data_IF_313683888750
#
_entry.id   IF_313683888750
#
_cell.length_a   1.000
_cell.length_b   1.000
_cell.length_c   1.000
_cell.angle_alpha   90.00
_cell.angle_beta   90.00
_cell.angle_gamma   90.00
#
_symmetry.space_group_name_H-M   'P 1'
#
loop_
_entity.id
_entity.type
_entity.pdbx_description
1 polymer ?
#
# COMPACT_ATOMS: atom_id res chain seq x y z
N UNK A 1 10.23 -41.54 9.97
CA UNK A 1 9.04 -40.54 9.77
C UNK A 1 8.74 -39.72 10.58
N UNK A 2 8.84 -38.78 10.09
CA UNK A 2 8.23 -37.09 10.79
C UNK A 2 7.27 -37.09 11.42
N UNK A 3 7.13 -37.01 12.76
CA UNK A 3 5.70 -36.73 13.41
C UNK A 3 4.82 -35.78 13.50
N UNK A 4 3.64 -36.09 12.88
CA UNK A 4 2.12 -34.73 12.58
C UNK A 4 1.98 -33.97 13.89
N UNK A 5 1.87 -33.16 14.00
CA UNK A 5 2.27 -32.18 15.03
C UNK A 5 0.68 -32.71 16.11
N UNK A 6 -0.12 -33.80 15.89
CA UNK A 6 -0.86 -34.41 16.70
C UNK A 6 -0.13 -35.33 17.32
N UNK A 7 0.94 -36.04 17.01
CA UNK A 7 1.89 -36.96 17.84
C UNK A 7 2.93 -36.39 18.42
N UNK A 8 3.21 -35.13 18.58
CA UNK A 8 4.54 -34.05 19.60
C UNK A 8 3.13 -34.77 20.93
N UNK A 9 4.41 -34.53 22.00
CA UNK A 9 4.05 -34.83 22.82
C UNK A 9 3.78 -33.28 23.83
N UNK A 10 3.51 -32.68 25.07
CA UNK A 10 3.42 -31.84 25.50
C UNK A 10 4.78 -30.89 25.94
N UNK A 11 5.59 -31.80 25.96
CA UNK A 11 7.29 -31.34 26.16
C UNK A 11 7.85 -30.81 25.46
N UNK A 12 7.56 -31.49 24.00
CA UNK A 12 7.75 -31.54 22.49
C UNK A 12 7.12 -30.20 22.12
N UNK A 13 5.81 -30.32 22.34
CA UNK A 13 5.35 -28.51 21.79
C UNK A 13 6.04 -27.37 22.60
N UNK A 14 6.45 -27.45 24.03
CA UNK A 14 6.34 -25.95 24.62
C UNK A 14 7.65 -26.01 24.29
N UNK A 15 8.93 -27.02 23.89
CA UNK A 15 10.35 -27.28 23.58
C UNK A 15 10.71 -26.42 22.11
N UNK A 16 9.67 -26.52 21.26
CA UNK A 16 9.59 -25.79 19.87
C UNK A 16 9.25 -24.49 19.87
N UNK A 17 8.11 -24.48 21.09
CA UNK A 17 7.49 -22.87 20.98
C UNK A 17 8.45 -22.13 21.87
N UNK A 18 9.59 -23.00 23.11
CA UNK A 18 9.79 -21.62 23.71
C UNK A 18 11.34 -21.05 23.14
N UNK A 19 11.89 -22.14 22.17
CA UNK A 19 13.29 -22.22 21.09
C UNK A 19 12.24 -21.14 20.72
N UNK A 20 11.46 -21.28 19.89
CA UNK A 20 11.03 -20.20 18.60
C UNK A 20 11.18 -18.93 18.93
N UNK A 21 10.21 -18.92 20.07
CA UNK A 21 9.72 -17.87 21.32
C UNK A 21 11.21 -17.18 21.97
N UNK A 22 12.01 -17.65 21.44
CA UNK A 22 13.25 -17.24 22.23
C UNK A 22 13.78 -15.76 21.89
N UNK A 23 13.99 -14.88 22.86
CA UNK A 23 14.64 -13.35 22.52
C UNK A 23 15.81 -13.57 21.55
N UNK A 24 16.67 -14.49 21.93
CA UNK A 24 17.94 -14.93 21.27
C UNK A 24 17.69 -14.91 19.52
N UNK A 25 16.82 -15.70 19.37
CA UNK A 25 16.68 -16.07 18.15
C UNK A 25 15.44 -15.18 17.15
N UNK A 26 14.60 -14.42 17.87
CA UNK A 26 13.75 -13.67 17.64
C UNK A 26 14.43 -12.01 17.32
N UNK A 27 15.51 -11.83 18.40
CA UNK A 27 16.44 -10.92 17.92
C UNK A 27 17.51 -11.12 16.26
N UNK A 28 17.68 -12.18 16.31
CA UNK A 28 18.47 -12.56 15.08
C UNK A 28 17.58 -12.43 13.59
N UNK A 29 16.18 -13.66 13.74
CA UNK A 29 15.44 -13.35 12.63
C UNK A 29 15.09 -11.64 12.32
N UNK A 30 14.74 -11.06 13.36
CA UNK A 30 14.23 -9.32 13.21
C UNK A 30 16.01 -8.77 12.56
N UNK A 31 16.91 -8.89 13.08
CA UNK A 31 18.15 -8.54 12.45
C UNK A 31 18.82 -8.93 10.94
N UNK A 32 17.89 -10.47 10.79
CA UNK A 32 17.95 -10.74 9.71
C UNK A 32 17.16 -10.15 8.58
N UNK A 33 15.84 -10.20 9.06
CA UNK A 33 14.54 -9.13 8.52
C UNK A 33 15.11 -7.86 8.01
N UNK A 34 15.95 -7.15 8.81
CA UNK A 34 16.31 -5.56 8.82
C UNK A 34 17.62 -5.45 8.44
N UNK A 35 18.88 -6.22 9.02
CA UNK A 35 19.83 -6.01 8.52
C UNK A 35 20.55 -6.51 7.92
N UNK A 36 20.01 -7.94 6.81
CA UNK A 36 20.52 -8.64 5.80
C UNK A 36 19.54 -7.49 4.77
N UNK A 37 20.18 -6.30 4.22
CA UNK A 37 19.46 -5.85 3.48
C UNK A 37 21.22 -6.21 2.61
N UNK A 38 21.19 -7.50 2.35
CA UNK A 38 22.57 -8.03 1.67
C UNK A 38 21.88 -7.55 -0.15
N UNK A 39 22.09 -8.21 -1.39
CA UNK A 39 21.86 -7.94 -2.44
C UNK A 39 20.61 -7.64 -3.23
N UNK A 40 19.60 -6.83 -3.66
CA UNK A 40 18.79 -6.71 -3.59
C UNK A 40 17.51 -7.93 -4.17
N UNK A 41 17.90 -8.35 -5.25
CA UNK A 41 17.64 -9.60 -5.80
C UNK A 41 16.89 -10.41 -4.42
N UNK A 42 17.70 -10.74 -3.17
CA UNK A 42 17.51 -11.62 -2.03
C UNK A 42 15.87 -10.90 -1.04
N UNK A 43 16.36 -10.09 -1.16
CA UNK A 43 14.99 -9.10 -0.27
C UNK A 43 13.60 -9.45 -0.54
N UNK A 44 13.20 -10.13 -1.41
CA UNK A 44 11.90 -10.07 -1.52
C UNK A 44 11.61 -11.84 -2.27
N UNK A 45 13.06 -12.74 -2.37
CA UNK A 45 12.27 -14.09 -2.87
C UNK A 45 11.78 -14.92 -2.30
N UNK A 46 11.03 -14.66 -0.58
CA UNK A 46 9.81 -15.32 -0.39
C UNK A 46 9.60 -14.04 1.00
N UNK A 47 8.10 -14.45 1.09
CA UNK A 47 7.56 -13.41 2.25
C UNK A 47 7.74 -13.69 3.41
N UNK A 48 8.05 -13.26 4.44
CA UNK A 48 7.79 -13.66 5.89
C UNK A 48 6.63 -13.79 6.17
N UNK A 49 6.22 -14.78 7.60
CA UNK A 49 5.17 -14.56 8.20
C UNK A 49 5.33 -14.42 9.64
N UNK A 50 4.76 -13.54 10.00
CA UNK A 50 4.58 -13.00 11.54
C UNK A 50 2.92 -12.61 12.25
N UNK A 51 3.09 -13.24 13.05
CA UNK A 51 1.94 -13.53 14.69
C UNK A 51 2.01 -11.87 15.03
N UNK A 52 0.92 -11.71 14.77
CA UNK A 52 0.92 -10.15 15.49
C UNK A 52 -0.07 -9.99 16.50
N UNK A 53 0.38 -9.91 18.04
CA UNK A 53 -0.38 -10.05 19.17
C UNK A 53 -0.64 -9.25 19.92
N UNK A 54 -1.51 -7.79 18.82
CA UNK A 54 -2.19 -7.08 19.50
C UNK A 54 -3.47 -7.37 19.98
N UNK A 55 -3.30 -7.76 21.41
CA UNK A 55 -4.49 -8.21 22.42
C UNK A 55 -6.08 -7.45 22.51
N UNK A 56 -5.93 -6.47 21.50
CA UNK A 56 -7.39 -5.88 21.64
C UNK A 56 -8.32 -6.29 20.78
N UNK A 57 -8.16 -7.91 20.73
CA UNK A 57 -9.42 -8.70 20.23
C UNK A 57 -9.21 -9.72 20.99
N UNK A 58 -9.25 -10.03 22.01
CA UNK A 58 -9.41 -11.02 22.88
C UNK A 58 -10.74 -10.52 23.65
N UNK A 59 -11.63 -11.53 22.98
CA UNK A 59 -13.22 -11.13 23.02
C UNK A 59 -13.24 -11.49 25.24
N UNK A 60 -12.64 -11.50 25.85
CA UNK A 60 -12.60 -12.11 26.64
C UNK A 60 -12.04 -10.58 28.27
N UNK A 61 -12.87 -10.21 28.94
CA UNK A 61 -12.02 -9.31 29.65
C UNK A 61 -11.07 -9.52 30.86
N UNK A 62 -9.73 -10.02 29.84
CA UNK A 62 -8.60 -10.36 31.32
C UNK A 62 -8.09 -9.31 32.22
N UNK A 63 -8.49 -9.81 33.34
CA UNK A 63 -7.71 -9.05 34.43
C UNK A 63 -6.78 -8.94 35.31
N UNK A 64 -5.92 -7.63 36.04
CA UNK A 64 -4.87 -8.09 36.27
C UNK A 64 -3.50 -9.26 35.93
N UNK A 65 -3.33 -10.24 36.61
CA UNK A 65 -2.09 -10.90 36.44
C UNK A 65 -2.89 -11.90 35.52
N UNK A 66 -4.16 -12.31 35.03
CA UNK A 66 -3.96 -13.22 33.46
C UNK A 66 -4.20 -12.31 32.44
N UNK A 67 -4.49 -11.08 32.40
CA UNK A 67 -3.92 -10.37 30.88
C UNK A 67 -2.44 -10.71 31.29
N UNK A 68 -1.73 -10.16 32.29
CA UNK A 68 -0.46 -9.46 32.61
C UNK A 68 0.55 -11.32 32.17
N UNK A 69 -0.19 -12.43 32.44
CA UNK A 69 0.90 -14.04 32.36
C UNK A 69 0.34 -13.86 30.57
N UNK A 70 -1.01 -13.54 30.33
CA UNK A 70 -0.84 -13.48 28.66
C UNK A 70 -0.13 -12.62 27.98
N UNK A 71 0.00 -11.68 27.81
CA UNK A 71 0.71 -10.58 27.62
C UNK A 71 1.97 -10.67 27.56
N UNK A 72 2.37 -10.81 28.74
CA UNK A 72 3.71 -11.55 28.48
C UNK A 72 4.56 -12.89 28.00
N UNK A 73 3.51 -13.68 27.80
CA UNK A 73 3.58 -15.35 27.05
C UNK A 73 3.63 -15.01 25.93
N UNK A 74 3.03 -14.55 24.93
CA UNK A 74 2.77 -13.96 23.40
C UNK A 74 3.53 -12.75 23.39
N UNK A 75 3.65 -11.66 24.07
CA UNK A 75 4.40 -10.25 23.60
C UNK A 75 5.48 -9.88 24.61
N UNK A 76 6.44 -10.35 24.24
CA UNK A 76 7.59 -9.56 25.09
C UNK A 76 7.90 -8.11 24.24
N UNK A 77 7.67 -7.94 23.19
CA UNK A 77 8.16 -6.80 22.07
C UNK A 77 7.89 -6.44 20.75
N UNK A 78 6.55 -7.07 20.91
CA UNK A 78 5.61 -7.05 19.53
C UNK A 78 5.51 -8.15 18.64
N UNK A 79 5.39 -8.02 17.16
CA UNK A 79 5.43 -9.32 16.02
C UNK A 79 6.67 -10.03 16.15
N UNK A 80 5.89 -11.31 16.22
CA UNK A 80 6.99 -12.08 15.65
C UNK A 80 7.06 -12.88 14.52
N UNK A 81 8.35 -13.06 14.19
CA UNK A 81 8.74 -13.83 13.02
C UNK A 81 8.62 -15.54 13.21
N UNK A 82 7.55 -15.98 12.41
CA UNK A 82 7.45 -16.98 12.41
C UNK A 82 8.94 -17.99 11.33
N UNK A 83 9.16 -18.96 11.80
CA UNK A 83 11.15 -19.71 11.41
C UNK A 83 10.79 -20.31 10.36
N UNK A 84 10.00 -19.96 9.00
CA UNK A 84 9.22 -21.05 8.51
C UNK A 84 9.72 -20.80 6.79
N UNK A 85 10.06 -21.57 5.98
CA UNK A 85 10.52 -21.03 4.62
C UNK A 85 9.80 -21.67 3.78
N UNK A 86 8.84 -21.84 3.87
CA UNK A 86 7.17 -22.08 3.24
C UNK A 86 5.62 -22.35 4.10
N UNK A 87 4.51 -21.92 3.52
CA UNK A 87 2.96 -21.50 3.76
C UNK A 87 3.17 -23.03 4.80
N UNK A 88 3.28 -24.20 4.35
CA UNK A 88 2.59 -25.15 4.85
C UNK A 88 3.29 -25.64 6.31
N UNK A 89 4.73 -25.26 6.26
CA UNK A 89 5.64 -25.18 7.36
C UNK A 89 5.45 -23.73 8.87
N UNK A 90 4.23 -22.71 8.11
CA UNK A 90 4.01 -21.95 8.50
C UNK A 90 2.60 -22.70 9.87
N UNK A 91 1.52 -23.11 8.56
CA UNK A 91 0.49 -24.02 9.36
C UNK A 91 0.82 -24.72 10.55
N UNK A 92 1.79 -25.88 10.30
CA UNK A 92 2.49 -27.05 11.02
C UNK A 92 2.89 -25.74 12.59
N UNK A 93 3.64 -24.77 12.12
CA UNK A 93 3.98 -23.81 13.57
C UNK A 93 3.18 -23.05 14.48
N UNK A 94 2.31 -22.33 13.37
CA UNK A 94 0.81 -22.07 14.32
C UNK A 94 0.29 -23.03 14.99
N UNK A 95 -0.42 -24.25 14.95
CA UNK A 95 -0.67 -25.34 14.87
C UNK A 95 -0.11 -25.81 16.14
N UNK A 96 1.49 -26.06 16.49
CA UNK A 96 2.24 -25.90 17.74
C UNK A 96 1.88 -25.01 18.24
N UNK A 97 1.87 -23.70 18.19
CA UNK A 97 2.08 -22.38 19.24
C UNK A 97 0.58 -22.37 19.55
N UNK A 98 -0.35 -23.03 19.06
CA UNK A 98 -1.75 -22.70 19.30
C UNK A 98 -1.98 -23.89 20.56
N UNK A 99 -1.14 -25.12 20.13
CA UNK A 99 -1.08 -25.80 21.20
C UNK A 99 -0.19 -25.67 22.75
N UNK A 100 1.08 -25.35 22.32
CA UNK A 100 1.43 -24.68 23.29
C UNK A 100 1.02 -23.62 24.50
N UNK A 101 0.19 -22.96 23.64
CA UNK A 101 -0.37 -21.66 24.88
C UNK A 101 -1.73 -22.56 25.34
N UNK A 102 -2.43 -23.15 24.99
CA UNK A 102 -3.30 -23.81 25.59
C UNK A 102 -2.94 -24.74 26.68
N UNK A 103 -1.43 -25.40 26.49
CA UNK A 103 -0.90 -25.81 28.14
C UNK A 103 -0.24 -24.65 28.83
N UNK A 104 0.21 -23.61 28.15
CA UNK A 104 1.26 -22.50 29.18
C UNK A 104 0.08 -22.06 30.14
N UNK A 105 -1.41 -21.69 29.40
CA UNK A 105 -3.03 -20.95 29.87
C UNK A 105 -3.15 -22.21 31.09
N UNK A 106 -3.46 -23.43 30.64
CA UNK A 106 -3.60 -24.56 31.45
C UNK A 106 -3.11 -24.24 32.81
N UNK A 107 -1.62 -24.26 32.54
CA UNK A 107 -0.92 -24.85 33.70
C UNK A 107 -0.82 -23.10 34.52
N UNK A 108 -1.28 -22.18 34.23
CA UNK A 108 -0.94 -20.78 34.72
C UNK A 108 -2.67 -20.69 35.99
N UNK A 109 -3.80 -21.26 35.01
CA UNK A 109 -4.90 -21.24 35.85
C UNK A 109 -5.02 -22.61 36.97
N UNK A 110 -4.63 -23.75 36.38
CA UNK A 110 -3.78 -24.82 37.79
C UNK A 110 -3.58 -24.38 38.64
N UNK A 111 -2.52 -23.07 38.69
CA UNK A 111 -1.75 -22.72 39.87
C UNK A 111 -1.87 -21.56 40.71
N UNK A 112 -2.68 -20.69 40.02
CA UNK A 112 -3.76 -19.55 40.43
C UNK A 112 -5.18 -19.23 40.57
N UNK A 113 -5.82 -19.26 41.93
CA UNK A 113 -7.39 -19.50 42.17
C UNK A 113 -7.72 -18.33 41.20
N UNK A 114 -8.70 -18.74 39.92
CA UNK A 114 -9.30 -17.96 39.14
C UNK A 114 -10.42 -16.95 39.94
N UNK A 115 -10.15 -15.61 40.06
CA UNK A 115 -10.66 -14.53 40.85
C UNK A 115 -11.69 -14.88 40.11
N UNK A 116 -12.46 -15.08 39.59
CA UNK A 116 -14.11 -15.16 39.10
C UNK A 116 -14.42 -16.78 38.69
N UNK A 117 -15.33 -17.33 39.18
CA UNK A 117 -15.50 -19.36 38.76
C UNK A 117 -16.04 -19.61 37.06
N UNK A 118 -14.60 -18.99 36.29
CA UNK A 118 -14.98 -19.57 35.10
C UNK A 118 -13.87 -20.69 35.21
N UNK A 119 -13.97 -21.92 34.12
CA UNK A 119 -13.42 -23.12 34.12
C UNK A 119 -12.47 -22.56 33.09
N UNK A 120 -11.36 -23.57 32.85
CA UNK A 120 -10.29 -23.71 31.96
C UNK A 120 -10.58 -23.29 30.67
N UNK A 121 -12.18 -24.14 30.42
CA UNK A 121 -12.52 -24.33 28.98
C UNK A 121 -13.25 -23.28 28.08
N UNK A 122 -13.76 -22.45 29.22
CA UNK A 122 -14.15 -21.23 29.05
C UNK A 122 -12.63 -19.94 28.37
N UNK A 123 -11.96 -20.11 29.14
CA UNK A 123 -10.88 -19.34 28.67
C UNK A 123 -9.81 -20.22 27.46
N UNK A 124 -9.46 -21.25 27.50
CA UNK A 124 -9.54 -21.79 25.58
C UNK A 124 -10.18 -21.28 24.67
N UNK A 125 -11.52 -21.32 25.01
CA UNK A 125 -12.30 -21.27 23.56
C UNK A 125 -12.10 -19.45 23.50
N UNK A 126 -11.92 -19.01 24.58
CA UNK A 126 -11.60 -17.12 24.22
C UNK A 126 -9.88 -17.07 23.50
N UNK A 127 -9.42 -17.79 23.26
CA UNK A 127 -7.38 -17.23 23.29
C UNK A 127 -8.05 -17.42 21.28
N UNK A 128 -6.91 -16.27 20.74
CA UNK A 128 -6.97 -16.11 19.81
C UNK A 128 -6.41 -16.99 18.47
N UNK A 129 -7.50 -17.30 17.21
CA UNK A 129 -6.81 -17.97 16.49
C UNK A 129 -5.58 -17.57 15.82
N UNK A 130 -4.48 -18.40 16.14
CA UNK A 130 -3.20 -17.42 15.82
C UNK A 130 -3.63 -17.45 14.15
N UNK A 131 -4.23 -18.46 13.39
CA UNK A 131 -3.90 -18.14 11.92
C UNK A 131 -4.70 -16.81 11.85
N UNK A 132 -6.06 -16.62 12.46
CA UNK A 132 -6.34 -15.09 11.71
C UNK A 132 -5.52 -14.12 12.17
N UNK A 133 -4.11 -14.18 13.29
CA UNK A 133 -3.43 -13.29 13.71
C UNK A 133 -2.31 -12.99 12.86
N UNK A 134 -2.13 -14.16 11.84
CA UNK A 134 -0.97 -14.06 11.11
C UNK A 134 -0.79 -13.10 9.76
N UNK A 135 0.70 -12.37 9.72
CA UNK A 135 0.54 -11.78 8.57
C UNK A 135 1.20 -12.15 7.78
N UNK A 136 1.22 -11.79 6.23
CA UNK A 136 2.41 -11.40 5.63
C UNK A 136 3.01 -10.67 5.24
N UNK A 137 4.18 -10.55 5.23
CA UNK A 137 5.18 -9.25 5.32
C UNK A 137 6.25 -9.31 4.32
N UNK A 138 5.93 -8.33 3.38
CA UNK A 138 6.90 -8.12 2.20
C UNK A 138 7.37 -6.73 2.19
N UNK A 139 8.84 -6.85 2.94
CA UNK A 139 9.20 -5.70 3.58
C UNK A 139 8.67 -5.44 4.52
N UNK A 140 8.63 -3.70 4.65
CA UNK A 140 7.89 -3.20 5.82
C UNK A 140 6.51 -3.23 5.16
N UNK A 141 5.75 -3.76 4.48
CA UNK A 141 4.32 -4.13 3.50
C UNK A 141 3.93 -5.15 4.72
N UNK A 142 2.70 -4.82 5.57
CA UNK A 142 1.82 -5.66 6.43
C UNK A 142 0.76 -6.49 5.38
N UNK A 143 0.41 -7.09 5.70
CA UNK A 143 -1.07 -8.00 4.66
C UNK A 143 -1.47 -9.31 5.84
N UNK A 144 -2.89 -9.10 5.83
CA UNK A 144 -3.32 -10.11 6.85
C UNK A 144 -3.47 -11.70 6.05
N UNK A 145 -2.93 -12.16 6.27
CA UNK A 145 -2.95 -13.79 5.47
C UNK A 145 -4.09 -14.72 5.95
N UNK A 146 -4.80 -14.88 4.90
CA UNK A 146 -5.58 -16.19 4.81
C UNK A 146 -4.86 -17.55 4.28
N UNK A 147 -4.93 -18.31 4.50
CA UNK A 147 -4.13 -19.58 4.59
C UNK A 147 -5.31 -20.25 3.65
N UNK A 148 -6.44 -20.36 3.73
CA UNK A 148 -7.68 -20.85 2.65
C UNK A 148 -7.38 -20.05 1.51
N UNK A 149 -7.42 -18.96 1.27
CA UNK A 149 -7.58 -17.72 0.49
C UNK A 149 -6.85 -16.20 0.64
N UNK A 150 -6.13 -16.74 0.17
CA UNK A 150 -4.60 -15.95 0.27
C UNK A 150 -4.91 -14.69 -0.19
N UNK A 151 -4.76 -13.04 0.47
CA UNK A 151 -5.04 -11.88 -0.72
C UNK A 151 -3.82 -12.03 -1.41
N UNK A 152 -3.02 -12.47 -1.76
CA UNK A 152 -1.49 -12.15 -2.75
C UNK A 152 -1.59 -13.14 -3.18
N UNK A 153 -1.87 -12.69 -4.87
CA UNK A 153 -1.65 -14.14 -5.61
C UNK A 153 -0.72 -14.35 -6.53
N UNK A 154 0.47 -12.86 -6.45
CA UNK A 154 1.65 -12.77 -6.70
C UNK A 154 2.81 -12.10 -6.47
N UNK A 155 3.66 -11.77 -7.06
CA UNK A 155 4.69 -10.98 -6.43
C UNK A 155 5.94 -10.92 -7.37
N UNK A 156 6.52 -9.58 -7.83
CA UNK A 156 8.09 -9.74 -8.56
C UNK A 156 8.78 -9.79 -7.67
N UNK A 157 10.27 -9.83 -8.18
CA UNK A 157 11.57 -9.82 -7.02
C UNK A 157 11.48 -8.25 -6.97
N UNK A 158 12.29 -7.79 -6.16
CA UNK A 158 12.71 -6.29 -6.45
C UNK A 158 13.88 -6.02 -7.67
N UNK A 159 13.36 -3.96 -7.80
CA UNK A 159 13.71 -3.71 -8.41
C UNK A 159 14.30 -2.68 -8.53
N UNK A 160 15.74 -2.76 -7.88
CA UNK A 160 16.92 -1.74 -7.50
C UNK A 160 16.76 -0.50 -8.29
N UNK A 161 16.84 -0.59 -9.56
CA UNK A 161 16.49 1.11 -10.53
C UNK A 161 15.21 1.84 -10.39
N UNK A 162 14.24 0.88 -9.75
CA UNK A 162 13.18 1.96 -9.34
C UNK A 162 12.65 1.84 -8.04
N UNK A 163 13.82 0.89 -7.24
CA UNK A 163 13.82 0.93 -5.44
C UNK A 163 12.38 0.54 -5.35
N UNK A 164 12.27 -0.71 -5.73
CA UNK A 164 11.02 -1.17 -5.70
C UNK A 164 10.17 -2.47 -5.95
N UNK A 165 9.24 -2.89 -5.77
CA UNK A 165 8.54 -4.37 -6.76
C UNK A 165 7.30 -4.37 -6.64
N UNK A 166 6.34 -5.47 -7.76
CA UNK A 166 4.89 -5.39 -7.49
C UNK A 166 4.44 -6.60 -6.98
N UNK A 167 3.29 -5.99 -5.68
CA UNK A 167 2.16 -7.10 -5.41
C UNK A 167 1.31 -6.86 -6.17
N UNK A 168 0.61 -8.44 -6.49
CA UNK A 168 -0.55 -8.96 -7.49
C UNK A 168 -1.70 -8.81 -5.99
N UNK A 169 -2.36 -8.39 -5.97
CA UNK A 169 -3.67 -8.55 -4.91
C UNK A 169 -4.95 -9.18 -5.43
N UNK A 170 -5.75 -9.81 -4.75
CA UNK A 170 -6.93 -9.97 -5.05
C UNK A 170 -7.83 -9.08 -3.74
N UNK A 171 -8.41 -8.11 -4.14
CA UNK A 171 -9.48 -7.34 -3.38
C UNK A 171 -10.40 -7.97 -2.76
N UNK A 172 -10.92 -9.01 -3.06
CA UNK A 172 -12.47 -9.75 -3.00
C UNK A 172 -11.65 -10.85 -1.68
N UNK A 173 -10.16 -10.97 -1.43
CA UNK A 173 -10.14 -11.81 -0.19
C UNK A 173 -9.08 -11.48 0.66
N UNK A 174 -9.11 -9.86 0.70
CA UNK A 174 -8.53 -9.12 1.70
C UNK A 174 -9.03 -9.44 3.27
N UNK A 175 -8.87 -9.57 4.25
CA UNK A 175 -9.24 -9.33 5.36
C UNK A 175 -9.99 -8.39 6.08
N UNK A 176 -10.94 -8.58 6.79
CA UNK A 176 -11.48 -7.13 6.98
C UNK A 176 -10.78 -6.07 7.83
N UNK A 177 -9.77 -6.92 8.32
CA UNK A 177 -8.38 -5.63 8.88
C UNK A 177 -8.11 -4.82 7.74
N UNK A 178 -7.59 -5.61 6.87
CA UNK A 178 -6.98 -5.04 5.79
C UNK A 178 -8.31 -3.91 4.86
N UNK A 179 -9.20 -4.36 5.04
CA UNK A 179 -10.44 -3.29 4.05
C UNK A 179 -10.72 -1.99 5.59
N UNK A 180 -10.79 -2.28 6.62
CA UNK A 180 -11.07 -1.36 7.77
C UNK A 180 -9.68 -0.39 7.63
N UNK A 181 -8.29 -1.16 7.74
CA UNK A 181 -7.01 -0.15 7.45
C UNK A 181 -6.98 0.58 6.13
N UNK A 182 -7.44 0.19 4.91
CA UNK A 182 -7.77 0.90 4.20
C UNK A 182 -8.96 1.83 4.03
N UNK A 183 -10.36 1.60 4.77
CA UNK A 183 -11.44 2.67 4.74
C UNK A 183 -10.90 3.54 5.96
N UNK A 184 -10.31 3.54 6.82
CA UNK A 184 -10.16 4.05 7.60
C UNK A 184 -8.79 5.29 7.25
N UNK A 185 -7.84 5.13 6.14
CA UNK A 185 -6.37 5.71 6.09
C UNK A 185 -7.24 7.05 5.48
N UNK A 186 -6.62 8.10 6.47
CA UNK A 186 -6.15 9.16 6.05
C UNK A 186 -5.77 9.77 4.69
N UNK A 187 -6.14 9.53 3.17
CA UNK A 187 -5.27 10.26 2.01
C UNK A 187 -5.48 11.92 2.64
N UNK A 188 -5.98 12.53 2.66
CA UNK A 188 -5.60 14.06 3.49
C UNK A 188 -5.13 14.36 4.82
N UNK A 189 -4.68 13.40 5.93
CA UNK A 189 -4.31 13.51 6.82
C UNK A 189 -2.62 13.07 6.15
N UNK A 190 -2.15 12.16 5.77
CA UNK A 190 -1.35 11.93 4.82
C UNK A 190 -0.38 12.78 4.23
N UNK A 191 -1.33 13.74 3.12
CA UNK A 191 -0.58 15.02 2.65
C UNK A 191 -0.89 16.10 2.87
N UNK A 192 -1.35 16.35 4.71
CA UNK A 192 -1.04 17.62 5.16
C UNK A 192 -0.10 17.61 5.79
N UNK A 193 0.93 17.06 5.76
CA UNK A 193 2.29 16.48 6.46
C UNK A 193 3.41 16.93 5.69
N UNK A 194 4.66 17.42 5.73
CA UNK A 194 5.68 17.88 5.12
C UNK A 194 6.41 16.49 4.63
N UNK A 195 6.82 16.43 3.11
CA UNK A 195 6.88 17.56 2.19
C UNK A 195 5.20 18.26 1.52
N UNK A 196 4.53 17.49 1.88
CA UNK A 196 3.42 17.58 0.77
C UNK A 196 1.96 18.47 1.02
N UNK A 197 2.20 19.31 2.32
CA UNK A 197 1.51 20.08 2.64
C UNK A 197 0.94 21.04 1.63
N UNK A 198 1.45 21.17 0.55
CA UNK A 198 1.20 22.16 -0.01
C UNK A 198 0.08 22.17 -0.92
N UNK A 199 0.06 20.58 -1.21
CA UNK A 199 -1.32 20.29 -2.05
C UNK A 199 -3.02 20.35 -1.57
N UNK A 200 -2.47 21.07 -0.39
CA UNK A 200 -3.75 21.39 0.72
C UNK A 200 -4.36 22.47 0.48
N UNK A 201 -3.23 23.50 -0.08
CA UNK A 201 -3.35 24.77 -0.68
C UNK A 201 -4.45 25.30 -1.69
N UNK A 202 -4.67 24.36 -2.51
CA UNK A 202 -5.26 23.90 -3.98
C UNK A 202 -6.10 22.41 -3.97
N UNK A 203 -7.28 22.65 -3.34
CA UNK A 203 -8.55 21.18 -2.77
C UNK A 203 -8.77 20.58 -4.19
N UNK A 204 -8.34 21.39 -5.47
CA UNK A 204 -9.14 20.85 -6.64
C UNK A 204 -7.98 20.13 -7.24
N UNK A 205 -6.99 20.54 -7.18
CA UNK A 205 -5.70 19.77 -7.58
C UNK A 205 -5.25 18.39 -7.03
N UNK A 206 -5.47 18.29 -5.43
CA UNK A 206 -5.56 17.22 -4.55
C UNK A 206 -6.67 16.36 -4.80
N UNK A 207 -7.87 16.89 -5.29
CA UNK A 207 -9.13 16.39 -5.42
C UNK A 207 -8.92 14.91 -6.62
N UNK A 208 -8.18 15.87 -7.99
CA UNK A 208 -8.41 15.34 -9.00
C UNK A 208 -6.83 14.70 -9.21
N UNK A 209 -5.83 15.04 -8.50
CA UNK A 209 -4.64 14.44 -8.68
C UNK A 209 -4.26 13.24 -7.80
N UNK A 210 -4.56 13.12 -6.57
CA UNK A 210 -4.39 12.30 -5.50
C UNK A 210 -5.55 11.83 -4.81
N UNK A 211 -6.84 12.29 -4.53
CA UNK A 211 -7.90 11.71 -4.50
C UNK A 211 -8.86 10.57 -4.69
N UNK A 212 -9.14 11.27 -5.96
CA UNK A 212 -9.79 10.33 -7.37
C UNK A 212 -8.43 9.21 -7.65
N UNK A 213 -7.90 9.40 -8.01
CA UNK A 213 -6.77 8.30 -8.31
C UNK A 213 -6.68 7.17 -7.54
N UNK A 214 -6.03 7.30 -5.92
CA UNK A 214 -6.36 6.72 -4.52
C UNK A 214 -7.29 6.05 -4.71
N UNK A 215 -8.84 6.77 -4.90
CA UNK A 215 -10.17 5.85 -4.49
C UNK A 215 -10.30 4.51 -6.29
N UNK A 216 -10.00 5.24 -6.59
CA UNK A 216 -10.07 4.26 -8.18
C UNK A 216 -9.65 3.12 -8.12
N UNK A 217 -8.39 3.05 -7.47
CA UNK A 217 -8.11 1.17 -7.31
C UNK A 217 -8.19 0.77 -6.53
N UNK A 218 -9.39 1.09 -5.17
CA UNK A 218 -9.99 0.29 -4.42
C UNK A 218 -11.91 0.28 -5.02
N UNK A 219 -12.16 1.13 -5.21
CA UNK A 219 -13.63 1.17 -5.80
C UNK A 219 -13.28 0.57 -7.43
N UNK A 220 -12.59 0.41 -8.12
CA UNK A 220 -13.28 -0.43 -9.03
C UNK A 220 -13.48 -1.67 -9.41
N UNK A 221 -14.36 -2.25 -10.33
CA UNK A 221 -15.05 -3.50 -10.55
C UNK A 221 -13.74 -4.33 -10.46
N UNK A 222 -12.61 -4.33 -10.90
CA UNK A 222 -11.60 -4.98 -11.06
C UNK A 222 -11.06 -5.74 -9.58
N UNK A 223 -11.38 -6.86 -9.59
CA UNK A 223 -10.88 -7.35 -8.16
C UNK A 223 -9.06 -7.78 -8.38
N UNK A 224 -8.92 -7.94 -9.08
CA UNK A 224 -7.16 -8.13 -8.89
C UNK A 224 -6.61 -7.09 -9.28
N UNK A 225 -5.77 -6.52 -8.26
CA UNK A 225 -4.74 -4.74 -8.46
C UNK A 225 -3.42 -5.02 -8.48
N UNK A 226 -2.96 -4.42 -9.25
CA UNK A 226 -1.32 -4.55 -9.31
C UNK A 226 -0.73 -3.38 -8.46
N UNK A 227 -0.25 -3.57 -7.48
CA UNK A 227 0.37 -2.26 -6.83
C UNK A 227 2.17 -2.67 -6.68
N UNK A 228 2.90 -1.37 -7.54
CA UNK A 228 3.74 -0.92 -7.24
C UNK A 228 4.26 -0.52 -5.88
N UNK A 229 4.60 -1.49 -4.84
CA UNK A 229 5.36 -1.35 -3.43
C UNK A 229 6.84 -0.55 -3.49
N UNK A 230 6.67 0.01 -2.11
CA UNK A 230 8.14 0.93 -1.90
C UNK A 230 8.72 0.30 -0.59
N UNK A 231 10.36 -0.03 -0.47
CA UNK A 231 10.48 0.19 1.26
C UNK A 231 9.85 0.97 1.95
N UNK A 232 9.15 1.91 1.63
CA UNK A 232 8.84 2.62 3.06
C UNK A 232 7.33 2.37 3.19
N UNK A 233 6.84 1.51 1.99
CA UNK A 233 5.59 1.62 2.62
C UNK A 233 4.90 0.56 3.97
N UNK A 234 4.20 0.55 4.87
CA UNK A 234 3.79 0.04 5.91
C UNK A 234 2.37 -0.94 5.50
N UNK A 235 1.73 0.11 4.64
CA UNK A 235 0.05 -0.74 4.36
C UNK A 235 -0.21 -0.90 3.22
N UNK A 236 -1.04 -1.40 2.97
CA UNK A 236 -1.75 -1.20 1.35
C UNK A 236 -2.18 -0.59 1.12
N UNK A 237 -2.47 0.72 2.04
CA UNK A 237 -3.26 2.35 1.63
C UNK A 237 -1.88 3.11 0.63
N UNK A 238 -0.83 3.42 2.05
CA UNK A 238 0.18 4.15 2.35
C UNK A 238 0.71 3.62 0.60
N UNK A 239 1.24 2.04 0.43
CA UNK A 239 1.80 1.20 -0.97
C UNK A 239 0.80 1.70 -2.38
N UNK A 240 -0.28 2.28 -2.25
CA UNK A 240 -1.17 2.73 -3.14
C UNK A 240 -0.73 4.11 -3.20
N UNK A 241 -0.55 4.77 -2.24
CA UNK A 241 -0.75 6.51 -2.10
C UNK A 241 0.50 7.49 -2.62
N UNK A 242 1.81 6.16 -2.61
CA UNK A 242 3.08 6.88 -2.71
C UNK A 242 3.48 7.12 -3.72
N UNK A 243 2.96 6.34 -4.86
CA UNK A 243 3.60 6.23 -6.85
C UNK A 243 1.99 7.46 -6.77
N UNK A 244 0.83 7.53 -6.31
CA UNK A 244 0.07 8.90 -6.81
C UNK A 244 0.21 10.04 -6.28
N UNK A 245 1.22 10.10 -4.91
CA UNK A 245 2.04 11.54 -4.41
C UNK A 245 2.76 12.10 -5.55
N UNK A 246 3.78 10.95 -5.60
CA UNK A 246 5.06 11.21 -6.80
C UNK A 246 4.57 11.66 -7.58
N UNK A 247 3.94 11.16 -8.54
CA UNK A 247 3.19 11.71 -9.80
C UNK A 247 2.62 13.33 -9.79
N UNK A 248 1.73 13.29 -8.69
CA UNK A 248 1.32 14.38 -8.48
C UNK A 248 2.06 15.60 -7.62
N UNK A 249 3.16 15.33 -6.88
CA UNK A 249 4.53 16.34 -6.76
C UNK A 249 4.69 16.28 -8.40
N UNK A 250 5.11 15.85 -9.34
CA UNK A 250 6.15 15.92 -10.51
C UNK A 250 4.92 16.73 -11.22
N UNK A 251 3.51 16.92 -11.18
CA UNK A 251 2.73 17.96 -11.97
C UNK A 251 2.62 19.18 -11.18
N UNK A 252 2.78 19.01 -9.77
CA UNK A 252 2.66 20.50 -8.92
C UNK A 252 4.12 20.92 -9.07
N UNK A 253 5.43 20.29 -9.53
CA UNK A 253 6.58 21.06 -9.61
C UNK A 253 6.91 21.74 -11.00
N UNK A 254 6.58 21.18 -11.86
CA UNK A 254 5.64 21.77 -13.49
C UNK A 254 5.24 23.11 -13.42
N UNK A 255 3.45 22.83 -12.82
CA UNK A 255 2.84 24.04 -12.36
C UNK A 255 3.57 24.76 -11.87
N UNK A 256 4.47 24.78 -10.41
CA UNK A 256 5.01 25.77 -9.85
C UNK A 256 5.84 26.44 -10.32
N UNK A 257 6.56 26.04 -11.58
CA UNK A 257 7.81 26.69 -12.52
C UNK A 257 7.18 27.45 -13.16
N UNK A 258 5.59 27.34 -13.41
CA UNK A 258 5.07 28.41 -15.01
C UNK A 258 4.82 29.82 -14.11
N UNK A 259 4.81 30.87 -14.61
CA UNK A 259 4.47 32.11 -13.80
C UNK A 259 3.21 32.31 -13.86
N UNK A 260 2.44 33.15 -13.19
CA UNK A 260 1.29 33.51 -13.15
C UNK A 260 0.17 34.07 -13.90
N UNK A 261 1.12 34.69 -15.21
CA UNK A 261 0.45 35.24 -16.51
C UNK A 261 0.43 33.85 -17.11
N UNK A 262 1.62 32.84 -17.36
CA UNK A 262 1.15 31.71 -18.23
C UNK A 262 0.47 30.82 -17.47
N UNK A 263 0.69 30.32 -16.57
CA UNK A 263 -0.63 29.88 -15.49
C UNK A 263 -2.26 30.12 -15.86
N UNK A 264 -2.41 31.98 -16.36
CA UNK A 264 -3.67 31.80 -16.13
C UNK A 264 -4.28 31.53 -17.87
N UNK A 265 -3.30 32.27 -18.93
CA UNK A 265 -3.30 31.64 -20.35
C UNK A 265 -3.52 30.29 -20.64
N UNK A 266 -2.17 29.38 -19.67
CA UNK A 266 -2.81 27.49 -19.62
C UNK A 266 -4.19 27.50 -19.35
N UNK A 267 -4.66 27.93 -18.13
CA UNK A 267 -6.07 27.75 -17.60
C UNK A 267 -7.28 28.22 -18.69
N UNK A 268 -7.00 29.30 -19.22
CA UNK A 268 -7.88 29.83 -19.71
C UNK A 268 -8.13 28.69 -20.75
N UNK A 269 -7.25 28.46 -21.96
CA UNK A 269 -7.15 27.48 -22.72
C UNK A 269 -7.44 26.33 -22.59
N UNK A 270 -7.50 25.63 -21.35
CA UNK A 270 -7.78 24.27 -21.06
C UNK A 270 -9.21 24.29 -20.75
N UNK A 271 -9.53 25.25 -20.07
CA UNK A 271 -11.37 25.39 -19.69
C UNK A 271 -12.04 25.67 -21.08
N UNK A 272 -11.26 26.59 -21.74
CA UNK A 272 -11.92 26.20 -23.38
C UNK A 272 -11.99 25.23 -24.04
N UNK A 273 -11.16 24.20 -24.03
CA UNK A 273 -11.02 22.97 -24.44
C UNK A 273 -11.76 21.91 -23.88
N UNK A 274 -11.80 22.03 -22.65
CA UNK A 274 -12.76 21.49 -21.90
C UNK A 274 -14.40 21.58 -21.97
N UNK A 275 -14.96 22.68 -22.30
CA UNK A 275 -16.30 22.74 -22.73
C UNK A 275 -16.31 21.96 -23.83
N UNK A 276 -15.70 21.85 -25.16
CA UNK A 276 -15.74 20.79 -26.22
C UNK A 276 -16.26 19.57 -26.34
N UNK A 277 -16.95 19.11 -26.89
CA UNK A 277 -18.26 17.76 -27.06
C UNK A 277 -16.81 16.35 -26.93
N UNK A 278 -15.45 17.11 -28.12
CA UNK A 278 -14.82 15.82 -27.58
C UNK A 278 -14.09 15.68 -26.24
N UNK A 279 -13.73 16.66 -25.62
CA UNK A 279 -13.01 16.60 -24.49
C UNK A 279 -14.39 16.71 -23.20
N UNK A 280 -15.65 16.63 -23.31
CA UNK A 280 -16.66 15.80 -22.54
C UNK A 280 -16.65 14.43 -22.85
N UNK A 281 -16.48 13.80 -23.95
CA UNK A 281 -16.54 12.39 -24.38
C UNK A 281 -15.52 11.90 -23.66
N UNK A 282 -14.20 12.08 -23.74
CA UNK A 282 -13.26 11.56 -23.61
C UNK A 282 -12.06 12.66 -22.70
N UNK A 283 -12.18 12.57 -21.25
CA UNK A 283 -11.73 13.20 -20.41
C UNK A 283 -9.91 13.25 -20.17
N UNK A 284 -9.82 11.96 -20.71
CA UNK A 284 -8.11 11.37 -20.69
C UNK A 284 -7.10 12.56 -21.84
N UNK A 285 -8.20 13.24 -23.08
CA UNK A 285 -7.54 14.15 -23.84
C UNK A 285 -7.57 15.27 -23.06
N UNK A 286 -7.81 15.61 -22.22
CA UNK A 286 -7.55 16.95 -21.19
C UNK A 286 -6.59 16.45 -20.58
N UNK A 287 -6.30 15.73 -19.89
CA UNK A 287 -4.88 15.24 -19.45
C UNK A 287 -3.81 15.29 -20.15
N UNK A 288 -3.77 15.28 -21.16
CA UNK A 288 -2.71 14.93 -22.41
C UNK A 288 -2.59 16.39 -22.95
N UNK A 289 -3.62 16.74 -22.89
CA UNK A 289 -3.63 18.24 -23.55
C UNK A 289 -2.50 19.23 -22.43
N UNK A 290 -2.96 18.84 -21.34
CA UNK A 290 -2.79 19.53 -20.03
C UNK A 290 -1.12 19.70 -19.49
N UNK A 291 -0.31 18.81 -19.89
CA UNK A 291 0.69 18.17 -20.30
C UNK A 291 1.20 18.86 -21.02
N UNK A 292 1.16 18.72 -21.89
CA UNK A 292 1.61 19.19 -23.46
C UNK A 292 1.79 20.58 -23.19
N UNK A 293 0.63 21.03 -23.27
CA UNK A 293 0.26 22.72 -23.01
C UNK A 293 2.01 23.45 -22.19
N UNK A 294 1.51 22.78 -20.65
CA UNK A 294 2.43 23.15 -19.90
C UNK A 294 3.86 23.30 -19.91
N UNK A 295 4.06 21.98 -20.41
CA UNK A 295 5.91 21.49 -21.16
C UNK A 295 5.90 22.80 -22.62
N UNK A 296 4.95 23.50 -23.36
CA UNK A 296 5.14 24.04 -24.00
C UNK A 296 5.54 25.25 -23.34
N UNK A 297 4.63 26.05 -22.45
CA UNK A 297 4.30 27.59 -21.99
C UNK A 297 6.04 27.42 -21.12
N UNK A 298 6.46 26.57 -20.33
CA UNK A 298 7.91 26.32 -19.68
C UNK A 298 8.50 26.74 -21.03
N UNK A 299 8.81 26.08 -21.98
CA UNK A 299 9.87 26.18 -22.80
C UNK A 299 9.94 27.38 -23.45
N UNK A 300 8.63 28.06 -23.82
CA UNK A 300 8.61 29.72 -24.33
C UNK A 300 9.11 30.22 -23.47
N UNK A 301 8.55 30.37 -22.22
CA UNK A 301 8.90 31.36 -20.85
C UNK A 301 10.57 30.82 -20.23
N UNK A 302 11.25 30.17 -20.77
CA UNK A 302 12.49 29.90 -20.42
C UNK A 302 13.33 30.52 -21.81
N UNK A 303 12.50 30.54 -23.21
CA UNK A 303 13.43 31.34 -24.25
C UNK A 303 12.50 32.47 -24.06
N UNK A 304 12.05 33.41 -23.20
CA UNK A 304 11.51 34.80 -22.82
C UNK A 304 10.76 35.14 -24.06
N UNK A 305 9.70 34.43 -24.59
CA UNK A 305 8.88 34.22 -25.34
C UNK A 305 7.16 34.12 -24.46
N UNK A 306 6.71 35.60 -24.85
CA UNK A 306 5.17 35.65 -23.89
C UNK A 306 4.33 34.96 -25.32
N UNK A 307 3.74 33.77 -24.40
CA UNK A 307 2.36 33.44 -25.13
C UNK A 307 1.23 34.12 -24.37
N UNK A 308 0.28 35.06 -25.39
CA UNK A 308 -0.60 35.94 -25.44
C UNK A 308 -1.71 35.32 -26.12
N UNK A 309 -2.95 35.20 -25.40
CA UNK A 309 -4.03 34.27 -25.93
C UNK A 309 -4.93 35.93 -26.84
N UNK A 310 -4.56 35.83 -28.11
CA UNK A 310 -5.16 36.54 -29.08
C UNK A 310 -6.63 36.07 -28.72
N UNK A 311 -7.34 36.62 -28.49
CA UNK A 311 -9.12 37.18 -28.10
C UNK A 311 -9.55 37.38 -29.92
N UNK A 312 -9.74 36.57 -31.11
CA UNK A 312 -9.92 36.59 -31.69
C UNK A 312 -11.42 37.38 -31.69
N UNK A 313 -12.10 38.85 -31.60
CA UNK A 313 -12.95 39.12 -31.84
C UNK A 313 -14.27 38.51 -33.17
N UNK A 314 -15.11 37.66 -32.80
CA UNK A 314 -15.79 37.37 -33.90
C UNK A 314 -16.06 38.46 -35.11
N UNK A 315 -16.07 39.38 -34.51
CA UNK A 315 -16.65 40.83 -35.42
C UNK A 315 -15.15 41.56 -36.20
N UNK A 316 -13.56 41.44 -35.68
CA UNK A 316 -12.56 42.15 -36.08
C UNK A 316 -11.99 41.40 -37.35
N UNK A 317 -12.29 42.98 -38.52
CA UNK A 317 -12.17 42.52 -40.02
C UNK A 317 -11.01 41.35 -40.28
N UNK A 318 -11.32 40.69 -40.85
CA UNK A 318 -10.37 39.62 -40.99
C UNK A 318 -9.18 39.63 -41.77
N UNK A 319 -8.37 40.45 -41.46
CA UNK A 319 -6.52 40.89 -42.02
C UNK A 319 -5.44 40.43 -41.49
N UNK A 320 -5.74 39.19 -41.12
CA UNK A 320 -4.81 38.31 -40.24
C UNK A 320 -4.97 36.65 -40.37
N UNK A 321 -5.96 36.60 -41.54
CA UNK A 321 -6.62 34.62 -41.71
C UNK A 321 -5.20 34.65 -42.38
N UNK A 322 -4.13 34.07 -42.45
CA UNK A 322 -3.57 33.22 -42.88
C UNK A 322 -3.81 32.05 -43.62
N UNK A 323 -4.36 32.06 -44.66
CA UNK A 323 -4.94 30.93 -45.38
C UNK A 323 -4.05 30.24 -45.88
N UNK A 324 -3.68 28.96 -45.31
CA UNK A 324 -2.98 28.05 -45.84
C UNK A 324 -3.30 26.89 -46.87
N UNK A 325 -3.00 28.03 -48.21
CA UNK A 325 -3.11 27.51 -49.51
C UNK A 325 -2.40 26.18 -49.46
N UNK A 326 -2.23 24.74 -49.75
CA UNK A 326 -1.97 23.83 -50.00
C UNK A 326 -1.66 24.35 -51.38
N UNK A 327 -0.60 24.20 -52.21
CA UNK A 327 -0.19 24.15 -53.70
C UNK A 327 0.46 22.84 -53.92
N UNK A 328 -0.54 21.96 -53.97
CA UNK A 328 -0.42 20.31 -54.97
C UNK A 328 0.47 20.75 -55.57
N UNK A 329 1.50 19.58 -55.52
CA UNK A 329 3.03 19.92 -56.06
C UNK A 329 2.15 19.10 -57.93
N UNK A 330 2.34 20.07 -58.97
CA UNK A 330 1.81 19.41 -59.96
C UNK A 330 3.17 18.38 -60.30
N UNK A 331 2.68 16.71 -60.85
CA UNK A 331 3.04 15.73 -61.16
C UNK A 331 4.16 16.62 -62.36
N UNK A 332 5.51 16.20 -62.56
CA UNK A 332 6.40 16.48 -64.07
C UNK A 332 5.91 15.00 -64.59
N UNK A 333 5.99 15.47 -65.92
CA UNK A 333 5.34 14.21 -66.99
C UNK A 333 6.92 14.08 -67.90
N UNK A 334 7.56 12.99 -67.10
CA UNK A 334 8.61 12.27 -68.10
C UNK A 334 8.25 12.18 -69.40
N UNK A 335 9.14 12.29 -70.40
CA UNK A 335 9.10 11.89 -71.68
C UNK A 335 9.54 10.93 -72.03
#
# INVERSE_FOLDING_TARGET
MKKTVDELSKEEVLKIFEKDFSNRLQRKLHSDFWGYFGSPAEKISKPYYTIDFHFLDCKYELHGPERHFIERTLNPDGSMIIPAVDENQVKEKLAIYQRALKYKVKEFFETSEPVRGHSFEDIVDYLPDLTEHCRQRYMNLNIWHNFSNPPVVGYTGFNEKTNSFTIVLDKSKLSDKDKKDISRFSVLGYVSQEPYKHFRKDFSFYAKNIQEPWKKVFHSENQIVKIKVRPEAKSIAEAVLLPIVEKAQKKWDLRAKVNEENQRTLQTLLDAYRKTKEFKEHPQLAEGLEEKLTSVFLSAQEQGIKISLNRYDINAPSRNAVRVQIKQQSKEKEK
#
